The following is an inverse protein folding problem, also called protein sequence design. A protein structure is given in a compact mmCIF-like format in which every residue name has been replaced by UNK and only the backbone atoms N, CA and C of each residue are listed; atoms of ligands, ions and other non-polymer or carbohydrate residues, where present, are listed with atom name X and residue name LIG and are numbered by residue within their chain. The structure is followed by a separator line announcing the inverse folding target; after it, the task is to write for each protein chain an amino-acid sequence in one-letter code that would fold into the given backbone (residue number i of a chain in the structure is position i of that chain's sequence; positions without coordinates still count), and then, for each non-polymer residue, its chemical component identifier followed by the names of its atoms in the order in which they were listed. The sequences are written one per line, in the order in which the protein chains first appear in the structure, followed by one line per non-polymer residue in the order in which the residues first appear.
data_IF_747033649567
#
_entry.id   IF_747033649567
#
_cell.length_a   1.000
_cell.length_b   1.000
_cell.length_c   1.000
_cell.angle_alpha   90.00
_cell.angle_beta   90.00
_cell.angle_gamma   90.00
#
_symmetry.space_group_name_H-M   'P 1'
#
loop_
_entity.id
_entity.type
_entity.pdbx_description
1 polymer ?
#
# COMPACT_ATOMS: atom_id res chain seq x y z
N UNK A 1 71.87 -24.17 -31.46
CA UNK A 1 70.85 -23.67 -32.40
C UNK A 1 69.57 -24.38 -32.87
N UNK A 2 68.63 -23.79 -32.15
CA UNK A 2 67.15 -24.16 -32.70
C UNK A 2 66.45 -25.85 -32.35
N UNK A 3 65.73 -26.33 -31.92
CA UNK A 3 64.17 -25.44 -31.20
C UNK A 3 63.50 -27.07 -31.12
N UNK A 4 63.22 -26.25 -29.65
CA UNK A 4 62.04 -27.07 -29.13
C UNK A 4 60.62 -27.09 -29.76
N UNK A 5 60.03 -27.83 -30.33
CA UNK A 5 58.61 -27.89 -30.98
C UNK A 5 58.05 -28.41 -29.29
N UNK A 6 57.70 -27.23 -28.66
CA UNK A 6 56.02 -27.30 -27.89
C UNK A 6 54.65 -27.78 -28.30
N UNK A 7 54.48 -28.18 -27.56
CA UNK A 7 52.63 -28.64 -27.68
C UNK A 7 52.04 -27.01 -27.70
N UNK A 8 51.30 -27.15 -29.01
CA UNK A 8 50.12 -25.78 -28.35
C UNK A 8 49.39 -26.25 -29.42
N UNK A 9 48.26 -27.18 -28.47
CA UNK A 9 46.76 -27.56 -28.28
C UNK A 9 46.22 -26.02 -28.18
N UNK A 10 45.81 -25.08 -28.55
CA UNK A 10 45.13 -24.15 -28.40
C UNK A 10 43.76 -24.66 -29.07
N UNK A 11 43.20 -25.29 -28.09
CA UNK A 11 41.58 -25.41 -28.28
C UNK A 11 40.72 -24.67 -29.12
N UNK A 12 40.38 -24.38 -29.66
CA UNK A 12 39.43 -23.58 -30.47
C UNK A 12 37.86 -24.48 -29.93
N UNK A 13 37.32 -24.01 -28.52
CA UNK A 13 36.43 -23.76 -28.15
C UNK A 13 35.60 -23.35 -29.08
N UNK A 14 35.05 -24.75 -29.90
CA UNK A 14 33.67 -24.26 -30.66
C UNK A 14 32.72 -23.62 -30.40
N UNK A 15 32.37 -22.37 -31.00
CA UNK A 15 31.17 -22.11 -31.14
C UNK A 15 29.79 -22.82 -31.08
N UNK A 16 28.85 -23.04 -29.86
CA UNK A 16 28.32 -24.22 -30.05
C UNK A 16 26.82 -23.09 -29.58
N UNK A 17 25.92 -23.06 -30.70
CA UNK A 17 24.66 -22.12 -30.48
C UNK A 17 24.15 -22.26 -28.93
N UNK A 18 23.18 -21.42 -28.62
CA UNK A 18 22.77 -21.79 -27.59
C UNK A 18 21.15 -22.76 -27.21
N UNK A 19 21.61 -24.00 -26.26
CA UNK A 19 20.54 -24.47 -26.25
C UNK A 19 19.74 -24.60 -25.19
N UNK A 20 18.06 -24.02 -25.48
CA UNK A 20 17.02 -24.24 -24.16
C UNK A 20 18.06 -24.88 -22.92
N UNK A 21 18.35 -26.25 -22.99
CA UNK A 21 18.88 -26.71 -21.73
C UNK A 21 20.08 -25.79 -20.70
N UNK A 22 20.86 -24.96 -21.47
CA UNK A 22 21.52 -24.43 -20.90
C UNK A 22 21.14 -23.10 -20.56
N UNK A 23 20.19 -22.44 -20.89
CA UNK A 23 19.60 -21.38 -20.93
C UNK A 23 18.54 -21.10 -19.48
N UNK A 24 17.70 -22.33 -19.79
CA UNK A 24 16.31 -22.28 -19.14
C UNK A 24 17.00 -22.27 -17.59
N UNK A 25 18.30 -23.06 -16.80
CA UNK A 25 18.02 -22.70 -15.34
C UNK A 25 18.77 -21.84 -15.13
N UNK A 26 19.38 -20.90 -16.00
CA UNK A 26 20.20 -19.30 -15.84
C UNK A 26 18.97 -19.05 -15.54
N UNK A 27 17.90 -18.74 -16.48
CA UNK A 27 16.66 -17.52 -16.41
C UNK A 27 15.82 -18.21 -14.68
N UNK A 28 15.75 -19.72 -14.64
CA UNK A 28 15.38 -19.54 -13.42
C UNK A 28 15.77 -19.64 -12.23
N UNK A 29 17.31 -19.37 -12.52
CA UNK A 29 17.83 -18.74 -10.80
C UNK A 29 17.55 -16.71 -11.22
N UNK A 30 17.95 -16.90 -12.00
CA UNK A 30 17.36 -14.79 -12.44
C UNK A 30 16.51 -14.64 -11.89
N UNK A 31 15.14 -15.50 -12.24
CA UNK A 31 13.75 -15.23 -11.71
C UNK A 31 13.93 -15.24 -9.86
N UNK A 32 14.47 -16.19 -9.53
CA UNK A 32 14.12 -16.82 -8.05
C UNK A 32 15.34 -15.74 -7.10
N UNK A 33 16.06 -14.78 -8.14
CA UNK A 33 16.95 -13.75 -7.43
C UNK A 33 16.03 -12.25 -7.54
N UNK A 34 15.52 -12.22 -8.39
CA UNK A 34 14.06 -11.20 -8.78
C UNK A 34 12.97 -11.20 -8.00
N UNK A 35 13.12 -12.37 -7.74
CA UNK A 35 11.63 -12.46 -6.66
C UNK A 35 11.84 -12.45 -5.15
N UNK A 36 12.81 -12.33 -5.02
CA UNK A 36 13.91 -11.90 -3.45
C UNK A 36 14.29 -10.55 -3.56
N UNK A 37 13.47 -9.63 -4.50
CA UNK A 37 14.07 -8.55 -4.87
C UNK A 37 15.81 -8.32 -4.97
N UNK A 38 17.12 -8.89 -5.35
CA UNK A 38 18.45 -9.48 -5.30
C UNK A 38 18.95 -9.09 -6.44
N UNK A 39 18.45 -7.86 -6.51
CA UNK A 39 18.73 -7.18 -8.47
C UNK A 39 19.64 -6.81 -8.52
N UNK A 40 20.36 -6.56 -7.96
CA UNK A 40 22.53 -6.69 -8.12
C UNK A 40 22.88 -8.24 -8.44
N UNK A 41 22.67 -9.05 -7.61
CA UNK A 41 23.04 -10.46 -7.81
C UNK A 41 22.28 -11.23 -8.85
N UNK A 42 20.85 -10.53 -9.29
CA UNK A 42 20.51 -10.87 -10.69
C UNK A 42 20.64 -10.96 -12.20
N UNK A 43 21.48 -9.55 -11.66
CA UNK A 43 22.02 -8.72 -12.79
C UNK A 43 23.27 -9.43 -12.88
N UNK A 44 24.45 -9.36 -11.95
CA UNK A 44 25.33 -10.29 -11.75
C UNK A 44 25.29 -11.57 -12.53
N UNK A 45 24.66 -12.08 -12.46
CA UNK A 45 24.67 -13.32 -12.65
C UNK A 45 24.49 -13.53 -14.16
N UNK A 46 23.48 -12.90 -14.64
CA UNK A 46 23.34 -12.78 -16.23
C UNK A 46 24.87 -12.13 -16.35
N UNK A 47 25.08 -11.38 -16.47
CA UNK A 47 26.36 -10.51 -16.99
C UNK A 47 27.89 -12.00 -16.74
N UNK A 48 27.85 -12.72 -15.46
CA UNK A 48 28.63 -13.59 -15.57
C UNK A 48 28.49 -14.63 -16.46
N UNK A 49 27.13 -15.00 -17.05
CA UNK A 49 27.02 -16.02 -17.56
C UNK A 49 27.54 -15.95 -19.29
N UNK A 50 27.09 -14.12 -19.73
CA UNK A 50 27.86 -13.84 -20.59
C UNK A 50 29.12 -13.63 -20.90
N UNK A 51 29.25 -13.16 -19.86
CA UNK A 51 31.28 -12.90 -20.43
C UNK A 51 31.57 -14.00 -20.09
N UNK A 52 31.22 -15.19 -19.89
CA UNK A 52 32.07 -16.94 -20.03
C UNK A 52 31.97 -17.26 -21.16
N UNK A 53 31.08 -16.47 -22.20
CA UNK A 53 31.17 -17.15 -23.70
C UNK A 53 31.29 -15.94 -25.03
N UNK A 54 32.19 -16.42 -25.96
CA UNK A 54 31.68 -15.82 -26.89
C UNK A 54 30.79 -15.73 -28.04
N UNK A 55 29.66 -15.25 -27.98
CA UNK A 55 28.70 -15.58 -28.44
C UNK A 55 28.83 -14.92 -30.25
N UNK A 56 28.45 -16.16 -31.48
CA UNK A 56 28.55 -15.78 -32.11
C UNK A 56 26.92 -16.08 -32.69
N UNK A 57 26.27 -15.28 -33.03
CA UNK A 57 24.37 -15.83 -33.18
C UNK A 57 24.76 -16.22 -34.70
N UNK A 58 24.21 -17.57 -35.04
CA UNK A 58 24.26 -18.13 -35.90
C UNK A 58 22.73 -18.17 -36.74
N UNK A 59 21.39 -17.77 -36.12
CA UNK A 59 20.07 -18.38 -36.41
C UNK A 59 19.39 -17.53 -35.65
N UNK A 60 18.48 -16.90 -35.85
CA UNK A 60 17.22 -16.05 -35.38
C UNK A 60 17.09 -16.34 -33.66
N UNK A 61 16.82 -17.03 -33.74
CA UNK A 61 16.35 -18.03 -32.22
C UNK A 61 18.41 -17.41 -31.31
N UNK A 62 18.71 -17.86 -31.90
CA UNK A 62 20.18 -17.36 -30.92
C UNK A 62 20.10 -16.06 -30.81
N UNK A 63 20.28 -14.82 -31.71
CA UNK A 63 20.15 -13.74 -32.05
C UNK A 63 18.59 -13.11 -30.63
N UNK A 64 17.54 -14.09 -30.66
CA UNK A 64 16.70 -13.71 -29.75
C UNK A 64 16.86 -13.90 -28.25
N UNK A 65 17.89 -15.31 -27.81
CA UNK A 65 18.30 -15.74 -26.59
C UNK A 65 19.13 -14.29 -26.05
N UNK A 66 20.14 -14.15 -27.21
CA UNK A 66 21.35 -12.38 -26.86
C UNK A 66 20.53 -11.63 -25.98
N UNK A 67 19.27 -10.86 -27.35
CA UNK A 67 18.32 -9.86 -27.05
C UNK A 67 17.61 -10.08 -25.56
N UNK A 68 17.12 -11.14 -25.16
CA UNK A 68 16.25 -11.58 -23.55
C UNK A 68 17.77 -11.42 -22.81
N UNK A 69 18.41 -12.34 -22.85
CA UNK A 69 19.68 -11.79 -21.64
C UNK A 69 20.19 -10.32 -21.61
N UNK A 70 19.86 -9.53 -22.60
CA UNK A 70 20.41 -8.10 -22.72
C UNK A 70 19.28 -7.49 -21.76
N UNK A 71 18.09 -7.24 -22.56
CA UNK A 71 16.93 -7.10 -21.32
C UNK A 71 16.91 -7.74 -19.51
N UNK A 72 17.43 -9.05 -19.61
CA UNK A 72 17.97 -9.30 -17.87
C UNK A 72 18.78 -8.54 -17.47
N UNK A 73 19.85 -8.08 -18.13
CA UNK A 73 20.89 -7.40 -17.89
C UNK A 73 20.40 -6.02 -17.39
N UNK A 74 19.18 -5.43 -18.26
CA UNK A 74 18.83 -3.88 -17.57
C UNK A 74 17.69 -3.90 -16.85
N UNK A 75 16.86 -5.11 -16.75
CA UNK A 75 15.50 -5.00 -15.91
C UNK A 75 15.84 -4.98 -14.52
N UNK A 76 16.93 -5.29 -13.92
CA UNK A 76 17.14 -5.33 -12.09
C UNK A 76 17.38 -3.68 -11.79
N UNK A 77 17.90 -3.03 -12.77
CA UNK A 77 17.95 -1.75 -12.69
C UNK A 77 16.74 -1.14 -12.60
N UNK A 78 15.70 -1.23 -13.42
CA UNK A 78 14.19 -0.23 -13.79
C UNK A 78 13.82 -1.12 -12.57
N UNK A 79 13.41 -2.55 -12.00
CA UNK A 79 12.89 -2.88 -11.09
C UNK A 79 13.14 -2.30 -9.61
N UNK A 80 14.32 -2.33 -9.77
CA UNK A 80 15.00 -0.73 -8.44
C UNK A 80 14.98 0.11 -8.46
N UNK A 81 14.29 0.89 -9.25
CA UNK A 81 13.94 2.12 -9.74
C UNK A 81 12.26 2.21 -8.95
N UNK A 82 11.82 1.27 -9.54
CA UNK A 82 10.42 0.87 -8.83
C UNK A 82 9.95 0.68 -7.80
N UNK A 83 10.86 -0.01 -6.96
CA UNK A 83 10.44 -0.33 -5.96
C UNK A 83 10.70 0.74 -4.81
N UNK A 84 11.88 1.70 -5.31
CA UNK A 84 11.97 2.76 -4.40
C UNK A 84 10.91 4.06 -4.85
N UNK A 85 10.03 3.53 -5.56
CA UNK A 85 9.20 4.38 -5.94
C UNK A 85 9.74 6.16 -6.44
N UNK A 86 10.46 6.59 -6.77
CA UNK A 86 10.87 7.45 -7.00
C UNK A 86 10.36 8.39 -8.13
N UNK A 87 9.54 7.44 -9.12
CA UNK A 87 9.19 7.80 -10.09
C UNK A 87 7.67 8.83 -9.51
N UNK A 88 7.30 8.97 -8.12
CA UNK A 88 5.69 9.57 -7.26
C UNK A 88 6.87 11.18 -7.14
N UNK A 89 8.31 11.07 -7.42
CA UNK A 89 8.47 12.25 -6.22
C UNK A 89 8.19 13.62 -7.42
N UNK A 90 7.70 14.76 -6.78
CA UNK A 90 7.07 15.95 -7.22
C UNK A 90 8.09 16.31 -8.84
N UNK A 91 8.07 17.02 -9.41
CA UNK A 91 9.09 17.73 -10.57
C UNK A 91 9.34 18.05 -9.96
N UNK A 92 11.00 18.42 -9.44
CA UNK A 92 11.77 19.52 -9.55
C UNK A 92 12.13 19.88 -11.15
N UNK A 93 12.06 21.87 -10.88
CA UNK A 93 11.91 22.20 -12.32
C UNK A 93 13.31 21.69 -13.17
N UNK A 94 12.50 21.48 -14.58
CA UNK A 94 12.85 20.77 -15.84
C UNK A 94 13.07 19.23 -15.82
N UNK A 95 12.52 18.46 -15.03
CA UNK A 95 12.55 16.99 -15.39
C UNK A 95 10.76 16.89 -16.20
N UNK A 96 11.42 17.15 -17.53
CA UNK A 96 10.46 16.45 -18.83
C UNK A 96 10.88 14.82 -18.54
N UNK A 97 9.62 13.84 -18.45
CA UNK A 97 9.51 12.51 -18.71
C UNK A 97 9.93 11.69 -17.40
N UNK A 98 8.84 11.11 -17.14
CA UNK A 98 8.69 9.66 -16.39
C UNK A 98 10.08 8.95 -16.81
N UNK A 99 11.03 9.08 -16.29
CA UNK A 99 12.34 8.04 -16.98
C UNK A 99 11.32 6.45 -16.87
N UNK A 100 11.18 6.05 -15.14
CA UNK A 100 10.72 4.62 -15.11
C UNK A 100 9.71 4.45 -16.52
N UNK A 101 8.70 4.82 -16.55
CA UNK A 101 7.91 4.53 -17.66
C UNK A 101 8.72 4.42 -19.12
N UNK A 102 8.87 5.70 -19.66
CA UNK A 102 10.12 5.59 -20.45
C UNK A 102 11.33 4.02 -20.40
N UNK A 103 11.92 3.47 -19.52
CA UNK A 103 12.57 2.58 -19.51
C UNK A 103 11.84 1.39 -20.28
N UNK A 104 10.39 1.22 -19.13
CA UNK A 104 9.45 0.08 -19.25
C UNK A 104 9.33 0.04 -20.95
N UNK A 105 8.59 1.33 -21.48
CA UNK A 105 8.52 0.76 -22.99
C UNK A 105 9.59 0.77 -23.71
N UNK A 106 10.53 1.06 -23.52
CA UNK A 106 12.21 0.49 -24.52
C UNK A 106 12.27 -0.80 -24.06
N UNK A 107 12.17 -1.15 -23.13
CA UNK A 107 12.48 -2.07 -23.13
C UNK A 107 11.56 -3.57 -23.47
N UNK A 108 10.59 -2.63 -23.18
CA UNK A 108 8.89 -3.91 -24.35
C UNK A 108 9.17 -3.44 -25.86
N UNK A 109 9.85 -2.11 -26.49
CA UNK A 109 9.75 -2.23 -27.63
C UNK A 109 10.55 -3.23 -28.45
N UNK A 110 11.75 -2.79 -27.36
CA UNK A 110 12.76 -3.70 -27.91
C UNK A 110 12.64 -5.88 -27.90
N UNK A 111 11.66 -6.05 -26.52
CA UNK A 111 11.16 -7.63 -26.33
C UNK A 111 10.26 -7.67 -28.04
N UNK A 112 9.37 -6.43 -27.96
CA UNK A 112 8.36 -6.95 -29.30
C UNK A 112 9.01 -6.74 -30.53
N UNK A 113 9.85 -6.19 -31.43
CA UNK A 113 10.95 -6.45 -31.74
C UNK A 113 11.12 -8.10 -31.87
N UNK A 114 12.07 -8.29 -31.25
CA UNK A 114 12.23 -9.64 -31.19
C UNK A 114 11.18 -10.74 -30.91
N UNK A 115 9.81 -10.79 -30.58
CA UNK A 115 8.93 -11.22 -31.06
C UNK A 115 8.46 -11.24 -32.63
N UNK A 116 8.07 -10.35 -33.53
CA UNK A 116 8.12 -9.92 -34.77
C UNK A 116 9.22 -10.71 -35.25
N UNK A 117 10.14 -10.92 -35.12
CA UNK A 117 11.32 -11.59 -35.90
C UNK A 117 10.88 -13.34 -35.67
N UNK A 118 10.71 -13.74 -34.22
CA UNK A 118 10.78 -15.13 -34.11
C UNK A 118 8.90 -15.68 -34.31
N UNK A 119 7.89 -14.73 -34.88
CA UNK A 119 6.59 -15.18 -35.30
C UNK A 119 7.02 -15.91 -37.06
N UNK A 120 8.30 -15.22 -37.67
CA UNK A 120 8.42 -15.63 -38.84
C UNK A 120 8.68 -17.27 -38.70
N UNK A 121 9.08 -17.88 -37.53
CA UNK A 121 9.72 -19.38 -37.53
C UNK A 121 8.54 -19.95 -37.35
N UNK A 122 9.01 -21.44 -38.25
CA UNK A 122 7.55 -22.51 -38.49
C UNK A 122 7.47 -22.61 -37.20
N UNK A 123 8.02 -23.14 -36.21
CA UNK A 123 7.86 -23.32 -34.83
C UNK A 123 7.95 -22.83 -33.90
N UNK A 124 6.97 -22.18 -32.79
CA UNK A 124 7.14 -21.45 -31.89
C UNK A 124 8.20 -21.81 -30.70
N UNK A 125 8.98 -21.43 -30.80
CA UNK A 125 10.43 -21.54 -29.95
C UNK A 125 9.99 -21.06 -28.33
N UNK A 126 10.37 -21.65 -27.75
CA UNK A 126 10.85 -21.18 -26.09
C UNK A 126 11.08 -19.95 -25.78
N UNK A 127 11.79 -19.32 -26.20
CA UNK A 127 12.46 -17.48 -26.49
C UNK A 127 10.89 -16.65 -26.73
N UNK A 128 10.39 -17.42 -27.57
CA UNK A 128 8.67 -16.85 -28.15
C UNK A 128 7.75 -16.35 -26.61
N UNK A 129 7.57 -17.60 -26.53
CA UNK A 129 6.96 -17.77 -24.94
C UNK A 129 7.32 -16.61 -23.79
N UNK A 130 8.86 -16.97 -23.59
CA UNK A 130 9.39 -16.14 -23.05
C UNK A 130 9.45 -14.76 -23.67
N UNK A 131 9.61 -14.49 -24.36
CA UNK A 131 9.57 -12.95 -24.85
C UNK A 131 7.89 -12.49 -24.68
N UNK A 132 6.75 -12.96 -24.64
CA UNK A 132 5.74 -12.78 -24.23
C UNK A 132 5.40 -12.40 -22.89
N UNK A 133 6.08 -13.72 -22.05
CA UNK A 133 5.92 -13.37 -20.45
C UNK A 133 6.64 -12.66 -19.92
N UNK A 134 7.44 -11.86 -20.83
CA UNK A 134 8.44 -10.22 -20.41
C UNK A 134 7.56 -9.57 -20.52
N UNK A 135 6.90 -9.41 -22.18
CA UNK A 135 6.08 -8.13 -21.93
C UNK A 135 4.01 -8.23 -21.01
N UNK A 136 4.10 -9.19 -20.28
CA UNK A 136 2.97 -9.60 -19.69
C UNK A 136 3.56 -8.52 -18.10
N UNK A 137 5.08 -9.02 -17.81
CA UNK A 137 5.31 -8.79 -16.61
C UNK A 137 5.43 -6.97 -16.58
N UNK A 138 5.89 -6.90 -17.90
CA UNK A 138 5.94 -5.06 -18.05
C UNK A 138 4.78 -4.49 -17.77
N UNK A 139 3.55 -5.34 -18.91
CA UNK A 139 2.42 -4.42 -18.34
C UNK A 139 1.57 -4.33 -17.17
N UNK A 140 1.93 -5.23 -16.44
CA UNK A 140 1.58 -5.14 -15.35
C UNK A 140 2.37 -4.50 -14.61
N UNK A 141 3.29 -4.24 -14.22
CA UNK A 141 4.15 -3.27 -14.00
C UNK A 141 3.80 -1.70 -14.43
N UNK A 142 3.58 -1.51 -15.51
CA UNK A 142 2.76 -0.32 -15.88
C UNK A 142 1.72 0.27 -15.52
N UNK A 143 0.68 -0.79 -15.50
CA UNK A 143 -0.57 -0.61 -14.68
C UNK A 143 -0.76 -0.40 -13.20
N UNK A 144 -0.14 -0.84 -12.41
CA UNK A 144 0.93 -0.69 -11.35
C UNK A 144 1.39 0.45 -11.15
N UNK A 145 2.02 0.92 -11.89
CA UNK A 145 2.84 2.22 -11.93
C UNK A 145 1.47 3.34 -11.60
N UNK A 146 0.75 2.96 -12.95
CA UNK A 146 -0.58 3.94 -13.23
C UNK A 146 -1.53 3.83 -11.56
N UNK A 147 -1.50 2.79 -11.23
CA UNK A 147 -2.30 2.67 -9.68
C UNK A 147 -1.60 3.50 -8.34
N UNK A 148 -0.28 3.51 -8.40
CA UNK A 148 0.62 4.23 -7.50
C UNK A 148 0.23 5.21 -7.55
N UNK A 149 0.08 5.92 -9.16
CA UNK A 149 0.27 7.93 -9.19
C UNK A 149 -1.38 8.10 -8.49
N UNK A 150 -2.51 7.07 -8.98
CA UNK A 150 -3.67 7.65 -8.52
C UNK A 150 -4.09 7.37 -7.25
N UNK A 151 -3.12 6.34 -6.69
CA UNK A 151 -3.10 6.59 -5.14
C UNK A 151 -2.60 7.84 -4.08
N UNK A 152 -1.95 8.66 -5.31
CA UNK A 152 -1.49 9.96 -4.34
C UNK A 152 -2.38 11.22 -4.88
N UNK A 153 -3.22 11.34 -5.96
CA UNK A 153 -4.26 11.72 -6.37
C UNK A 153 -5.83 11.41 -4.85
N UNK A 154 -5.61 10.15 -5.12
CA UNK A 154 -7.55 9.95 -4.47
C UNK A 154 -7.05 9.84 -2.48
N UNK A 155 -7.89 10.51 -2.37
CA UNK A 155 -8.30 10.52 -0.79
C UNK A 155 -8.82 9.12 -0.32
N UNK A 156 -8.29 8.48 0.02
CA UNK A 156 -9.11 6.86 0.23
C UNK A 156 -10.21 6.60 0.93
N UNK A 157 -10.89 7.97 0.90
CA UNK A 157 -12.20 7.79 1.73
C UNK A 157 -13.66 7.55 0.95
N UNK A 158 -13.68 7.34 -0.11
CA UNK A 158 -14.92 6.91 -0.65
C UNK A 158 -14.44 5.89 -1.39
N UNK A 159 -15.51 4.61 -1.10
CA UNK A 159 -15.50 3.09 -1.34
C UNK A 159 -15.62 3.70 -3.51
N UNK A 160 -15.83 4.10 -4.14
CA UNK A 160 -15.77 4.56 -5.87
C UNK A 160 -14.33 4.38 -5.94
N UNK A 161 -13.94 5.45 -4.86
CA UNK A 161 -12.42 5.49 -5.68
C UNK A 161 -11.60 4.50 -5.01
N UNK A 162 -11.74 4.02 -3.83
CA UNK A 162 -10.88 2.75 -3.89
C UNK A 162 -11.63 1.35 -4.79
N UNK A 163 -12.59 1.27 -5.12
CA UNK A 163 -13.35 0.28 -5.59
C UNK A 163 -12.47 0.51 -7.58
N UNK A 164 -12.64 1.63 -8.29
CA UNK A 164 -11.39 1.83 -9.09
C UNK A 164 -10.20 1.03 -8.69
N UNK A 165 -9.23 1.27 -7.73
CA UNK A 165 -7.78 1.01 -7.54
C UNK A 165 -8.24 -0.25 -7.34
N UNK A 166 -9.15 -1.20 -6.63
CA UNK A 166 -8.85 -2.44 -6.59
C UNK A 166 -9.41 -3.07 -7.92
N UNK A 167 -10.13 -2.51 -9.13
CA UNK A 167 -10.22 -3.24 -10.24
C UNK A 167 -9.08 -2.95 -11.07
N UNK A 168 -7.98 -2.03 -10.86
CA UNK A 168 -6.75 -1.92 -11.35
C UNK A 168 -5.77 -3.14 -11.11
N UNK A 169 -6.14 -3.70 -9.80
CA UNK A 169 -5.26 -4.59 -9.36
C UNK A 169 -5.44 -5.80 -9.76
N UNK A 170 -6.93 -6.19 -9.80
CA UNK A 170 -7.35 -6.87 -10.19
C UNK A 170 -7.21 -7.40 -11.96
N UNK A 171 -7.18 -6.62 -12.72
CA UNK A 171 -6.55 -6.94 -14.10
C UNK A 171 -5.21 -7.30 -14.33
N UNK A 172 -4.41 -7.26 -13.25
CA UNK A 172 -2.75 -7.64 -13.17
C UNK A 172 -2.98 -8.93 -12.73
N UNK A 173 -3.89 -9.57 -11.55
CA UNK A 173 -4.21 -10.66 -11.40
C UNK A 173 -4.89 -11.36 -12.34
N UNK A 174 -5.00 -11.03 -13.20
CA UNK A 174 -5.62 -11.84 -14.12
C UNK A 174 -4.83 -12.00 -15.46
N UNK A 175 -3.81 -11.10 -15.59
CA UNK A 175 -2.68 -11.41 -16.59
C UNK A 175 -1.47 -12.47 -15.99
N UNK A 176 -2.01 -12.30 -14.84
CA UNK A 176 -0.46 -13.14 -14.47
C UNK A 176 -1.02 -14.90 -13.88
N UNK A 177 -2.18 -14.74 -13.44
CA UNK A 177 -3.20 -15.83 -13.15
C UNK A 177 -1.97 -17.36 -14.12
N UNK A 178 -2.19 -17.09 -15.09
CA UNK A 178 -1.84 -18.43 -16.32
C UNK A 178 -0.62 -18.96 -16.26
N UNK A 179 0.38 -17.82 -16.18
CA UNK A 179 1.84 -17.49 -15.89
C UNK A 179 2.50 -17.90 -14.58
N UNK A 180 1.87 -17.94 -13.54
CA UNK A 180 1.99 -17.98 -12.05
C UNK A 180 3.13 -19.13 -12.10
N UNK A 181 2.80 -20.02 -12.33
CA UNK A 181 3.51 -21.35 -12.30
C UNK A 181 4.44 -21.42 -13.07
N UNK A 182 5.20 -20.30 -14.24
CA UNK A 182 5.70 -20.56 -15.41
C UNK A 182 7.11 -20.89 -15.25
N UNK A 183 7.38 -22.25 -15.78
CA UNK A 183 9.05 -22.61 -15.25
C UNK A 183 9.86 -21.77 -15.48
N UNK A 184 10.35 -20.74 -16.25
CA UNK A 184 11.51 -20.04 -15.86
C UNK A 184 11.57 -18.97 -14.94
N UNK A 185 10.43 -18.28 -15.24
CA UNK A 185 9.84 -17.28 -14.64
C UNK A 185 8.44 -16.79 -13.40
N UNK A 186 8.55 -17.59 -12.80
CA UNK A 186 7.54 -18.06 -11.37
C UNK A 186 8.30 -17.28 -10.43
N UNK A 187 9.24 -16.87 -9.92
CA UNK A 187 9.92 -16.25 -9.52
C UNK A 187 9.17 -14.88 -9.56
N UNK A 188 9.56 -14.16 -10.54
CA UNK A 188 9.20 -12.53 -10.94
C UNK A 188 7.40 -12.27 -10.54
N UNK A 189 6.54 -13.12 -10.71
CA UNK A 189 5.14 -13.64 -11.08
C UNK A 189 4.90 -13.84 -10.02
N UNK A 190 5.26 -14.55 -9.13
CA UNK A 190 4.90 -14.60 -7.45
C UNK A 190 5.45 -13.25 -6.85
N UNK A 191 6.20 -12.93 -7.23
CA UNK A 191 6.83 -11.31 -6.72
C UNK A 191 5.97 -10.25 -6.90
N UNK A 192 5.12 -10.12 -8.41
CA UNK A 192 3.75 -9.23 -8.53
C UNK A 192 2.71 -9.73 -8.10
N UNK A 193 2.56 -10.83 -7.82
CA UNK A 193 0.93 -11.23 -7.60
C UNK A 193 1.46 -11.16 -5.77
N UNK A 194 2.18 -11.23 -4.86
CA UNK A 194 2.33 -10.99 -3.83
C UNK A 194 2.03 -9.76 -3.49
N UNK A 195 2.85 -8.78 -4.05
CA UNK A 195 2.26 -7.02 -4.15
C UNK A 195 1.02 -7.00 -4.23
N UNK A 196 0.37 -7.41 -5.20
CA UNK A 196 -1.00 -6.91 -6.08
C UNK A 196 -1.78 -7.49 -4.66
N UNK A 197 -1.88 -8.78 -4.46
CA UNK A 197 -2.31 -9.31 -2.98
C UNK A 197 -2.44 -8.62 -2.14
N UNK A 198 -1.34 -7.73 -1.22
CA UNK A 198 -1.33 -7.52 -0.21
C UNK A 198 -1.83 -5.98 -0.09
N UNK A 199 -1.70 -5.35 -1.54
CA UNK A 199 -2.05 -4.17 -2.04
C UNK A 199 -3.97 -4.16 -1.27
N UNK A 200 -4.43 -4.91 -2.68
CA UNK A 200 -5.64 -5.10 -3.09
C UNK A 200 -6.17 -5.62 -1.36
N UNK A 201 -5.46 -6.50 -0.11
CA UNK A 201 -6.16 -7.03 0.63
C UNK A 201 -6.26 -5.42 1.50
N UNK A 202 -5.40 -4.53 1.59
CA UNK A 202 -5.49 -3.49 2.47
C UNK A 202 -6.56 -2.50 2.01
N UNK A 203 -6.44 -2.04 0.76
CA UNK A 203 -7.55 -1.40 0.12
C UNK A 203 -8.87 -1.81 0.45
N UNK A 204 -9.07 -3.27 0.43
CA UNK A 204 -10.48 -4.07 1.11
C UNK A 204 -10.51 -4.09 2.30
N UNK A 205 -9.96 -4.30 3.33
CA UNK A 205 -9.69 -3.39 4.56
C UNK A 205 -10.18 -2.04 4.91
N UNK A 206 -9.38 -1.14 4.47
CA UNK A 206 -9.95 0.60 4.13
C UNK A 206 -11.49 1.16 4.04
N UNK A 207 -11.51 -0.18 2.88
CA UNK A 207 -13.17 -0.22 2.39
C UNK A 207 -14.18 -0.62 3.54
N UNK A 208 -13.87 -2.02 4.15
CA UNK A 208 -14.75 -2.13 5.18
C UNK A 208 -14.58 -1.34 6.43
N UNK A 209 -13.43 -0.50 7.00
CA UNK A 209 -13.20 0.71 7.77
C UNK A 209 -14.13 1.57 7.22
N UNK A 210 -14.27 2.31 6.61
CA UNK A 210 -15.99 2.82 5.58
C UNK A 210 -17.28 2.43 6.32
N UNK A 211 -17.15 1.46 6.02
CA UNK A 211 -18.37 0.85 6.45
C UNK A 211 -18.59 0.60 7.93
N UNK A 212 -17.25 0.89 8.80
CA UNK A 212 -17.79 0.26 9.59
C UNK A 212 -17.97 -1.49 10.28
N UNK A 213 -18.00 -2.26 9.28
CA UNK A 213 -18.10 -4.27 9.41
C UNK A 213 -16.98 -4.30 9.83
N UNK A 214 -16.84 -4.56 11.52
CA UNK A 214 -16.21 -5.05 12.50
C UNK A 214 -15.64 -6.58 12.19
N UNK A 215 -16.16 -7.23 12.26
CA UNK A 215 -15.10 -9.13 11.91
C UNK A 215 -14.67 -9.32 10.82
N UNK A 216 -15.50 -8.35 9.30
CA UNK A 216 -14.64 -8.54 8.20
C UNK A 216 -13.43 -7.90 7.84
N UNK A 217 -13.22 -6.60 8.90
CA UNK A 217 -12.54 -6.07 8.79
C UNK A 217 -11.76 -6.38 9.54
N UNK A 218 -11.20 -7.06 10.44
CA UNK A 218 -10.38 -7.75 11.89
C UNK A 218 -10.21 -9.21 10.83
N UNK A 219 -10.85 -10.06 10.60
CA UNK A 219 -10.27 -11.09 9.74
C UNK A 219 -9.32 -10.75 8.34
N UNK A 220 -9.73 -9.81 7.69
CA UNK A 220 -9.18 -9.42 6.40
C UNK A 220 -7.38 -8.57 7.03
N UNK A 221 -7.54 -8.11 8.33
CA UNK A 221 -6.39 -7.41 8.74
C UNK A 221 -5.41 -8.33 9.24
N UNK A 222 -5.95 -9.36 9.84
CA UNK A 222 -4.91 -10.76 10.28
C UNK A 222 -4.64 -11.44 9.22
N UNK A 223 -5.45 -11.48 7.86
CA UNK A 223 -4.63 -12.91 6.74
C UNK A 223 -4.06 -11.41 5.80
N UNK A 224 -4.15 -10.31 5.96
CA UNK A 224 -3.41 -9.14 5.52
C UNK A 224 -1.98 -9.34 5.82
N UNK A 225 -1.54 -9.66 7.76
CA UNK A 225 -0.78 -9.01 8.31
C UNK A 225 0.24 -10.52 8.01
N UNK A 226 -0.34 -11.55 8.10
CA UNK A 226 0.29 -13.15 7.77
C UNK A 226 1.11 -13.14 6.05
N UNK A 227 -0.27 -12.80 5.41
CA UNK A 227 0.36 -12.84 3.93
C UNK A 227 2.02 -11.86 3.74
N UNK A 228 1.74 -10.47 4.59
CA UNK A 228 2.93 -9.64 4.91
C UNK A 228 3.67 -10.04 5.40
N UNK A 229 4.08 -10.77 6.41
CA UNK A 229 4.85 -11.87 6.88
C UNK A 229 5.45 -12.59 6.42
N UNK A 230 4.99 -13.80 5.26
CA UNK A 230 5.36 -14.35 4.47
C UNK A 230 6.10 -13.76 3.52
N UNK A 231 5.44 -13.00 2.86
CA UNK A 231 6.31 -12.45 2.09
C UNK A 231 7.76 -11.31 2.26
N UNK A 232 7.51 -10.54 3.36
CA UNK A 232 8.96 -10.08 3.82
C UNK A 232 9.49 -11.03 4.30
N UNK A 233 9.73 -12.41 4.78
CA UNK A 233 10.47 -13.10 4.95
C UNK A 233 10.98 -14.05 3.94
N UNK A 234 10.23 -14.33 2.85
CA UNK A 234 10.69 -14.62 2.01
C UNK A 234 11.57 -14.10 0.72
N UNK A 235 11.47 -12.03 0.82
CA UNK A 235 12.43 -11.52 0.37
C UNK A 235 13.56 -11.00 1.79
N UNK A 236 13.75 -11.60 3.35
CA UNK A 236 14.79 -11.05 3.73
C UNK A 236 14.36 -9.84 4.31
N UNK A 237 13.62 -9.23 4.39
CA UNK A 237 12.88 -7.79 4.11
C UNK A 237 13.85 -7.21 5.82
N UNK A 238 14.17 -8.24 6.62
CA UNK A 238 14.95 -7.56 8.07
C UNK A 238 15.86 -7.35 7.76
N UNK A 239 16.87 -8.34 7.20
CA UNK A 239 18.12 -7.83 6.62
C UNK A 239 18.15 -6.45 5.98
N UNK A 240 17.79 -6.89 4.82
CA UNK A 240 17.53 -5.20 4.25
C UNK A 240 17.16 -3.73 4.63
N UNK A 241 16.26 -4.16 5.77
CA UNK A 241 15.96 -2.82 6.74
C UNK A 241 17.17 -2.47 7.42
N UNK A 242 17.93 -3.95 7.80
CA UNK A 242 18.98 -3.58 8.94
C UNK A 242 20.25 -2.70 8.03
N UNK A 243 20.29 -2.87 7.21
CA UNK A 243 21.37 -2.51 6.18
C UNK A 243 21.64 -1.10 5.93
N UNK A 244 20.35 -0.84 5.75
CA UNK A 244 19.76 0.51 5.82
C UNK A 244 20.12 1.48 6.65
N UNK A 245 20.36 1.52 7.92
CA UNK A 245 20.18 1.91 8.99
C UNK A 245 21.87 2.08 9.27
N UNK A 246 22.45 1.57 8.74
CA UNK A 246 24.10 1.37 9.31
C UNK A 246 24.95 2.11 9.10
N UNK A 247 24.60 3.53 8.50
CA UNK A 247 25.25 4.09 7.95
C UNK A 247 25.49 5.72 8.73
N UNK A 248 27.08 4.83 9.81
CA UNK A 248 27.50 6.27 10.84
C UNK A 248 27.61 7.03 10.89
N UNK A 249 27.97 7.67 9.49
CA UNK A 249 28.36 9.05 8.83
C UNK A 249 27.43 10.27 9.09
N UNK A 250 26.69 10.92 9.98
CA UNK A 250 25.68 11.48 9.25
C UNK A 250 26.47 13.09 9.03
N UNK A 251 26.32 13.12 7.76
CA UNK A 251 26.49 14.59 6.88
C UNK A 251 24.92 14.39 6.55
N UNK A 252 24.73 16.01 6.67
CA UNK A 252 23.04 16.12 6.18
C UNK A 252 23.36 16.49 4.83
N UNK A 253 23.58 15.46 3.75
CA UNK A 253 23.83 15.18 2.83
C UNK A 253 22.16 14.78 1.87
N UNK A 254 21.53 15.40 1.26
CA UNK A 254 20.36 15.35 0.46
C UNK A 254 19.93 13.58 0.96
N UNK A 255 18.76 13.54 1.08
CA UNK A 255 17.75 12.38 1.57
C UNK A 255 18.34 11.43 0.36
N UNK A 256 18.82 10.30 0.37
CA UNK A 256 18.80 9.02 -0.32
C UNK A 256 17.85 8.47 0.00
N UNK A 257 16.72 8.29 -1.26
CA UNK A 257 15.77 7.44 -1.00
C UNK A 257 16.06 6.04 -0.53
N UNK A 258 15.50 5.55 0.19
CA UNK A 258 15.26 3.87 0.44
C UNK A 258 15.08 3.06 -0.74
N UNK A 259 15.76 2.31 -1.36
CA UNK A 259 15.86 1.36 -2.15
C UNK A 259 14.37 0.52 -2.29
N UNK A 260 13.58 0.15 -1.38
CA UNK A 260 13.06 -0.74 -0.64
C UNK A 260 12.09 0.38 0.02
N UNK A 261 11.37 1.45 -0.83
CA UNK A 261 10.47 2.29 0.02
C UNK A 261 8.99 1.81 -0.09
N UNK A 262 8.61 1.39 -1.32
CA UNK A 262 7.49 0.39 -1.37
C UNK A 262 7.18 -0.45 -0.29
N UNK A 263 8.43 -1.55 0.25
CA UNK A 263 8.21 -2.22 1.68
C UNK A 263 7.22 -1.57 2.69
N UNK A 264 8.48 -0.36 2.87
CA UNK A 264 7.73 0.37 3.95
C UNK A 264 6.95 1.11 4.08
N UNK A 265 6.30 1.39 3.01
CA UNK A 265 5.16 2.02 2.93
C UNK A 265 4.21 1.28 3.18
N UNK A 266 4.15 -0.05 2.19
CA UNK A 266 2.83 -0.98 2.97
C UNK A 266 2.88 -1.46 4.27
N UNK A 267 4.37 -1.66 4.98
CA UNK A 267 4.49 -2.13 6.32
C UNK A 267 3.26 -0.70 7.57
N UNK A 268 3.51 0.30 6.94
CA UNK A 268 3.13 1.63 7.35
C UNK A 268 1.78 1.76 6.86
N UNK A 269 1.55 1.68 5.94
CA UNK A 269 0.15 1.28 5.27
C UNK A 269 -0.78 0.17 6.23
N UNK A 270 -0.47 -0.63 6.86
CA UNK A 270 -1.22 -1.56 7.35
C UNK A 270 -1.39 -1.15 8.66
N UNK A 271 -0.07 -0.80 9.10
CA UNK A 271 -0.24 -0.15 10.22
C UNK A 271 -0.92 0.97 10.94
N UNK A 272 -1.02 2.03 10.16
CA UNK A 272 -2.03 2.43 9.83
C UNK A 272 -3.52 2.16 9.62
N UNK A 273 -3.84 1.12 8.96
CA UNK A 273 -5.13 1.00 8.72
C UNK A 273 -5.78 -0.40 10.25
N UNK A 274 -4.41 -0.75 11.12
CA UNK A 274 -4.75 -1.49 12.33
C UNK A 274 -5.08 -0.24 13.24
N UNK A 275 -4.02 0.49 13.35
CA UNK A 275 -4.68 1.94 14.36
C UNK A 275 -5.82 2.73 14.68
N UNK A 276 -6.47 2.69 12.82
CA UNK A 276 -7.78 3.12 12.27
C UNK A 276 -8.99 1.98 13.23
N UNK A 277 -8.30 0.71 12.64
CA UNK A 277 -9.62 -0.33 13.08
C UNK A 277 -9.80 0.15 15.34
N UNK A 278 -8.79 -0.05 15.70
CA UNK A 278 -8.39 -0.17 16.54
C UNK A 278 -9.04 1.27 17.28
N UNK A 279 -9.48 2.20 16.29
CA UNK A 279 -10.08 3.71 17.25
C UNK A 279 -11.73 3.40 16.66
N UNK A 280 -11.68 2.72 15.61
CA UNK A 280 -13.14 2.88 14.77
C UNK A 280 -14.00 1.63 16.03
N UNK A 281 -13.39 1.06 16.28
CA UNK A 281 -13.83 -0.34 17.03
C UNK A 281 -12.94 -0.05 18.29
N UNK A 282 -13.26 1.01 19.29
CA UNK A 282 -12.47 1.11 20.62
C UNK A 282 -13.46 0.95 21.75
N UNK A 283 -14.76 1.34 21.45
CA UNK A 283 -16.04 1.20 22.55
C UNK A 283 -16.57 -0.16 22.41
N UNK A 284 -16.18 -1.14 21.04
CA UNK A 284 -17.01 -2.63 21.28
C UNK A 284 -15.96 -3.39 21.97
N UNK A 285 -14.44 -3.14 21.50
CA UNK A 285 -13.22 -3.91 22.09
C UNK A 285 -12.93 -3.96 23.50
N UNK A 286 -12.78 -2.47 24.17
CA UNK A 286 -12.77 -2.48 24.99
C UNK A 286 -13.11 -2.87 26.04
N UNK A 287 -14.75 -3.33 26.55
CA UNK A 287 -15.36 -4.15 27.08
C UNK A 287 -15.16 -5.61 26.99
N UNK A 288 -14.54 -5.99 25.71
CA UNK A 288 -14.38 -7.67 25.47
C UNK A 288 -13.01 -7.94 26.16
N UNK A 289 -12.02 -6.63 26.39
CA UNK A 289 -10.96 -7.14 26.74
C UNK A 289 -10.24 -6.97 28.45
N UNK A 290 -9.17 -7.45 29.19
CA UNK A 290 -8.85 -6.74 30.15
C UNK A 290 -8.18 -5.50 30.12
N UNK A 291 -8.50 -4.43 31.16
CA UNK A 291 -7.65 -3.13 31.12
C UNK A 291 -6.28 -3.19 30.65
N UNK A 292 -5.45 -4.12 31.35
CA UNK A 292 -4.18 -4.31 30.92
C UNK A 292 -3.95 -5.01 29.59
N UNK A 293 -4.56 -5.37 28.91
CA UNK A 293 -4.73 -6.18 27.94
C UNK A 293 -5.11 -5.17 26.38
N UNK A 294 -5.98 -4.25 26.98
CA UNK A 294 -6.18 -2.74 26.08
C UNK A 294 -5.37 -1.91 26.06
N UNK A 295 -4.32 -1.69 27.63
CA UNK A 295 -3.17 -0.62 27.60
C UNK A 295 -1.92 -0.96 26.54
N UNK A 296 -1.88 -2.20 27.00
CA UNK A 296 -0.92 -2.97 26.32
C UNK A 296 -0.76 -2.98 24.92
N UNK A 297 -2.13 -3.11 24.17
CA UNK A 297 -2.20 -3.48 22.90
C UNK A 297 -2.19 -1.99 21.96
N UNK A 298 -2.47 -0.88 22.89
CA UNK A 298 -2.36 0.59 22.95
C UNK A 298 -0.94 0.96 22.72
N UNK A 299 -0.34 0.60 23.39
CA UNK A 299 1.12 1.02 23.67
C UNK A 299 2.19 -0.12 22.23
N UNK A 300 1.40 -0.72 21.84
CA UNK A 300 1.97 -1.58 20.43
C UNK A 300 1.60 -0.61 19.36
N UNK A 301 0.62 -0.19 19.23
CA UNK A 301 0.18 0.66 17.86
C UNK A 301 1.29 1.20 17.55
N UNK A 302 2.10 1.38 16.23
CA UNK A 302 3.26 2.06 15.48
C UNK A 302 2.04 3.21 14.91
N UNK A 303 2.71 4.39 14.89
CA UNK A 303 2.48 6.16 14.58
C UNK A 303 1.44 5.55 13.39
N UNK A 304 0.57 6.44 13.47
CA UNK A 304 0.00 6.98 14.23
C UNK A 304 -0.42 6.32 15.04
N UNK A 305 -0.69 6.56 16.51
CA UNK A 305 -1.69 6.22 17.60
C UNK A 305 -2.43 7.01 17.71
N UNK A 306 -3.74 6.97 16.80
CA UNK A 306 -5.27 7.58 17.37
C UNK A 306 -5.76 8.06 18.33
N UNK A 307 -5.62 6.73 19.36
CA UNK A 307 -6.11 6.86 20.86
C UNK A 307 -4.93 7.61 21.69
N UNK A 308 -3.68 7.67 21.14
CA UNK A 308 -2.98 8.26 22.50
C UNK A 308 -3.24 10.09 21.77
N UNK A 309 -3.25 10.02 20.48
CA UNK A 309 -3.30 11.50 19.91
C UNK A 309 -4.96 12.00 20.32
N UNK A 310 -5.81 11.51 20.36
CA UNK A 310 -7.07 11.78 21.02
C UNK A 310 -7.18 11.90 22.62
N UNK A 311 -6.50 11.52 23.41
CA UNK A 311 -6.04 10.80 24.69
C UNK A 311 -5.83 12.18 25.15
N UNK A 312 -4.82 12.48 24.52
CA UNK A 312 -3.65 13.67 24.64
C UNK A 312 -4.04 15.67 24.29
N UNK A 313 -5.12 14.98 23.42
CA UNK A 313 -6.01 16.47 23.33
C UNK A 313 -6.79 16.58 24.76
N UNK A 314 -7.88 15.88 24.36
CA UNK A 314 -8.30 15.83 25.63
C UNK A 314 -8.02 16.11 26.80
N UNK A 315 -7.22 15.58 27.26
CA UNK A 315 -6.17 16.21 28.58
C UNK A 315 -5.66 17.61 28.85
N UNK A 316 -5.54 17.94 27.03
CA UNK A 316 -4.61 19.80 26.93
C UNK A 316 -5.58 20.59 26.85
N UNK A 317 -6.66 20.19 26.37
CA UNK A 317 -7.70 21.27 25.97
C UNK A 317 -8.62 21.43 27.12
N UNK A 318 -8.80 20.63 27.94
CA UNK A 318 -10.01 20.68 28.58
C UNK A 318 -11.44 20.62 27.86
N UNK A 319 -11.19 19.76 26.86
CA UNK A 319 -12.42 18.95 26.45
C UNK A 319 -13.44 18.04 27.10
N UNK A 320 -15.08 18.24 27.25
CA UNK A 320 -15.58 17.61 27.79
C UNK A 320 -15.43 16.55 27.41
N UNK A 321 -15.15 15.93 25.92
CA UNK A 321 -15.00 14.77 25.00
C UNK A 321 -14.88 15.08 23.90
N UNK A 322 -13.92 14.18 23.30
CA UNK A 322 -13.46 13.86 21.85
C UNK A 322 -14.79 12.66 21.14
N UNK A 323 -15.25 12.81 20.43
CA UNK A 323 -15.77 11.30 20.15
C UNK A 323 -15.86 11.20 18.52
N UNK A 324 -16.24 9.67 17.92
CA UNK A 324 -16.38 9.69 16.71
C UNK A 324 -17.86 9.22 16.74
N UNK A 325 -18.71 9.58 15.75
CA UNK A 325 -20.17 8.81 15.32
C UNK A 325 -20.79 8.74 14.16
N UNK A 326 -21.24 7.37 14.57
CA UNK A 326 -21.49 7.13 12.70
C UNK A 326 -23.05 7.52 12.63
N UNK A 327 -23.33 7.94 11.21
CA UNK A 327 -24.63 8.16 10.78
C UNK A 327 -24.67 6.66 9.90
N UNK A 328 -26.40 6.33 10.19
CA UNK A 328 -26.98 5.19 9.38
C UNK A 328 -28.16 5.71 8.23
N UNK A 329 -28.15 7.50 8.54
CA UNK A 329 -29.95 7.31 7.75
C UNK A 329 -29.63 7.03 6.50
N UNK A 330 -28.50 7.20 5.91
CA UNK A 330 -28.58 6.93 4.33
C UNK A 330 -28.34 6.13 3.83
N UNK A 331 -27.71 4.80 4.94
CA UNK A 331 -27.92 3.52 4.31
C UNK A 331 -28.85 2.48 4.51
N UNK A 332 -29.60 2.27 3.39
CA UNK A 332 -30.86 1.11 3.46
C UNK A 332 -30.33 0.08 3.81
N UNK A 333 -29.04 -0.16 3.91
CA UNK A 333 -28.44 -1.82 4.25
C UNK A 333 -28.83 -1.87 5.78
N UNK A 334 -30.01 -3.38 6.01
CA UNK A 334 -30.51 -4.35 6.69
C UNK A 334 -29.22 -4.87 7.35
N UNK A 335 -29.42 -4.44 9.13
CA UNK A 335 -28.88 -4.80 9.67
C UNK A 335 -27.38 -5.53 10.31
N UNK A 336 -26.33 -4.82 9.97
CA UNK A 336 -24.86 -4.92 10.31
C UNK A 336 -25.04 -4.50 11.72
N UNK A 337 -25.55 -4.98 12.92
CA UNK A 337 -25.25 -4.65 13.99
C UNK A 337 -23.84 -4.70 13.78
N UNK A 338 -22.93 -3.67 14.48
CA UNK A 338 -21.51 -3.95 14.91
C UNK A 338 -21.16 -4.93 15.52
N UNK A 339 -20.64 -5.72 15.53
CA UNK A 339 -19.66 -6.50 16.56
C UNK A 339 -20.82 -8.16 16.03
N UNK A 340 -19.90 -9.33 17.00
CA UNK A 340 -20.74 -10.64 16.67
C UNK A 340 -22.09 -10.53 17.85
N UNK A 341 -22.90 -11.06 17.04
CA UNK A 341 -24.48 -11.18 17.70
C UNK A 341 -24.97 -11.15 18.71
N UNK A 342 -24.80 -9.87 19.50
CA UNK A 342 -25.54 -9.38 20.76
C UNK A 342 -26.69 -9.89 20.27
N UNK A 343 -27.81 -10.75 20.43
CA UNK A 343 -29.12 -10.54 20.29
C UNK A 343 -29.57 -9.69 20.95
N UNK A 344 -30.81 -8.79 20.57
CA UNK A 344 -31.46 -7.95 21.19
C UNK A 344 -32.12 -8.24 22.32
N UNK A 345 -31.27 -7.68 23.83
CA UNK A 345 -32.17 -7.97 24.84
C UNK A 345 -32.96 -6.45 24.35
N UNK A 346 -34.38 -6.66 24.31
CA UNK A 346 -35.46 -5.97 23.42
C UNK A 346 -35.70 -4.96 24.98
N UNK A 347 -34.98 -4.57 25.38
CA UNK A 347 -34.72 -3.46 26.75
C UNK A 347 -33.82 -2.49 26.15
N UNK A 348 -34.04 -1.44 25.88
CA UNK A 348 -33.32 0.24 26.43
C UNK A 348 -32.28 0.62 25.39
N UNK A 349 -32.00 -0.15 24.17
CA UNK A 349 -31.19 0.18 22.92
C UNK A 349 -32.20 1.57 22.20
N UNK A 350 -32.15 2.82 22.49
CA UNK A 350 -33.07 3.78 22.19
C UNK A 350 -33.12 4.00 20.97
N UNK A 351 -33.60 4.12 19.77
CA UNK A 351 -33.45 4.25 18.02
C UNK A 351 -32.58 5.08 17.86
N UNK A 352 -32.14 6.15 18.63
CA UNK A 352 -31.25 6.78 18.34
C UNK A 352 -29.46 6.35 18.20
N UNK A 353 -29.38 5.36 19.47
CA UNK A 353 -28.15 4.64 19.17
C UNK A 353 -27.73 4.00 18.26
N UNK A 354 -29.05 3.50 17.64
CA UNK A 354 -28.62 2.53 16.31
C UNK A 354 -29.18 3.34 15.15
N UNK A 355 -29.00 4.64 15.12
CA UNK A 355 -29.20 5.82 13.68
C UNK A 355 -28.00 6.27 13.98
N UNK A 356 -27.30 6.65 15.18
CA UNK A 356 -25.94 7.53 15.55
C UNK A 356 -25.27 6.33 16.75
N UNK A 357 -24.71 5.29 16.54
CA UNK A 357 -23.51 4.91 17.04
C UNK A 357 -22.49 5.49 17.14
N UNK A 358 -22.12 5.07 18.51
CA UNK A 358 -20.88 5.73 18.90
C UNK A 358 -19.48 4.99 19.07
N UNK A 359 -18.45 5.54 17.88
CA UNK A 359 -17.29 4.36 17.61
C UNK A 359 -16.11 4.55 18.66
N UNK A 360 -16.18 5.88 18.67
CA UNK A 360 -14.94 6.34 19.95
C UNK A 360 -15.13 7.22 20.88
N UNK A 361 -15.30 7.18 21.93
CA UNK A 361 -14.76 8.43 22.84
C UNK A 361 -13.73 8.51 24.32
N UNK A 362 -13.30 9.92 23.89
CA UNK A 362 -11.73 10.24 24.83
C UNK A 362 -12.98 9.97 26.37
N UNK A 363 -11.71 9.53 27.42
CA UNK A 363 -12.52 9.57 28.66
C UNK A 363 -13.55 9.88 30.38
N UNK A 364 -13.93 10.68 29.27
CA UNK A 364 -15.18 11.39 30.19
C UNK A 364 -16.18 10.11 30.54
N UNK A 365 -17.28 10.30 31.53
CA UNK A 365 -18.49 9.65 31.72
C UNK A 365 -19.19 9.08 30.68
N UNK A 366 -19.52 7.94 30.79
CA UNK A 366 -20.52 7.61 29.62
C UNK A 366 -21.86 8.40 29.88
N UNK A 367 -22.45 9.22 30.99
CA UNK A 367 -23.47 9.58 31.35
C UNK A 367 -23.40 10.71 30.61
N UNK A 368 -22.38 11.73 30.32
CA UNK A 368 -22.26 13.14 29.90
C UNK A 368 -22.29 12.76 28.42
N UNK A 369 -22.25 11.49 27.55
CA UNK A 369 -22.08 11.44 26.39
C UNK A 369 -24.02 11.31 26.14
N UNK A 370 -24.50 10.50 26.92
CA UNK A 370 -25.60 9.63 26.66
C UNK A 370 -26.54 11.27 26.76
N UNK A 371 -26.68 11.94 27.63
CA UNK A 371 -27.17 13.42 27.83
C UNK A 371 -27.13 14.04 26.42
N UNK A 372 -26.51 14.18 26.10
CA UNK A 372 -26.22 15.00 24.61
C UNK A 372 -26.12 14.66 23.66
N UNK A 373 -26.20 12.97 23.42
CA UNK A 373 -26.46 12.05 21.80
C UNK A 373 -27.75 12.60 21.02
N UNK A 374 -28.62 13.61 22.15
CA UNK A 374 -30.35 13.58 20.89
C UNK A 374 -29.61 15.10 20.33
N UNK A 375 -28.29 16.29 21.25
CA UNK A 375 -28.45 17.30 20.44
C UNK A 375 -27.00 16.51 19.10
N UNK A 376 -25.95 15.99 19.50
CA UNK A 376 -25.32 15.46 18.83
C UNK A 376 -25.70 15.35 17.57
N UNK A 377 -26.99 14.30 17.52
CA UNK A 377 -27.74 13.70 16.24
C UNK A 377 -28.35 14.36 15.47
N UNK A 378 -29.30 15.42 16.31
CA UNK A 378 -29.52 17.05 15.84
C UNK A 378 -28.64 17.71 14.72
N UNK A 379 -27.61 18.05 15.26
CA UNK A 379 -26.25 18.82 14.43
C UNK A 379 -25.31 17.75 13.82
N UNK A 380 -25.23 16.48 13.77
CA UNK A 380 -24.98 15.88 12.37
C UNK A 380 -26.20 15.78 11.55
N UNK A 381 -27.23 15.49 11.56
CA UNK A 381 -28.10 15.27 10.68
C UNK A 381 -28.43 17.24 10.13
N UNK A 382 -28.46 18.05 10.76
CA UNK A 382 -27.83 19.32 10.05
C UNK A 382 -26.87 19.75 9.37
N UNK A 383 -25.31 18.57 10.08
CA UNK A 383 -24.44 18.58 9.09
C UNK A 383 -24.82 18.10 7.56
N UNK A 384 -25.03 16.93 7.90
CA UNK A 384 -24.72 15.98 6.45
C UNK A 384 -26.01 17.00 5.92
N UNK A 385 -27.09 17.32 5.74
CA UNK A 385 -28.47 18.11 5.17
C UNK A 385 -27.94 19.66 4.33
N UNK A 386 -26.53 20.03 4.48
CA UNK A 386 -26.11 21.34 4.29
C UNK A 386 -25.30 21.02 2.98
N UNK A 387 -26.19 21.69 2.16
CA UNK A 387 -25.23 21.96 0.61
C UNK A 387 -23.96 22.15 0.50
N UNK A 388 -23.92 22.86 1.75
CA UNK A 388 -22.22 23.46 1.50
C UNK A 388 -21.14 22.67 2.25
N UNK A 389 -20.45 22.41 1.59
CA UNK A 389 -19.50 21.37 1.82
C UNK A 389 -19.25 20.83 3.27
N UNK A 390 -19.56 19.39 2.92
CA UNK A 390 -20.28 18.56 4.68
C UNK A 390 -18.25 18.47 4.92
N UNK A 391 -17.37 18.46 4.37
CA UNK A 391 -15.88 18.75 5.15
C UNK A 391 -16.02 19.84 5.91
N UNK A 392 -16.28 20.99 6.43
CA UNK A 392 -15.50 21.90 6.75
C UNK A 392 -16.58 21.88 8.15
N UNK A 393 -15.77 22.40 9.19
CA UNK A 393 -16.21 22.15 10.38
C UNK A 393 -17.30 23.03 11.01
N UNK A 394 -18.28 22.46 11.48
CA UNK A 394 -19.32 23.05 12.06
C UNK A 394 -19.37 23.40 13.40
N UNK A 395 -19.72 24.79 13.95
CA UNK A 395 -19.27 25.29 15.39
C UNK A 395 -20.92 25.68 15.81
N UNK A 396 -20.66 25.25 16.78
CA UNK A 396 -22.77 25.46 17.48
C UNK A 396 -21.84 25.89 19.28
N UNK A 397 -22.81 26.71 19.39
CA UNK A 397 -22.84 26.98 20.90
C UNK A 397 -24.07 27.17 21.58
N UNK A 398 -25.00 26.44 22.48
CA UNK A 398 -25.63 26.10 23.34
C UNK A 398 -25.99 26.74 24.43
N UNK A 399 -26.94 28.23 24.40
CA UNK A 399 -26.87 29.07 25.23
C UNK A 399 -27.87 28.49 26.59
N UNK A 400 -28.57 27.68 25.85
CA UNK A 400 -28.52 26.73 27.52
C UNK A 400 -28.16 25.89 27.83
N UNK A 401 -27.86 25.23 27.19
CA UNK A 401 -26.66 23.81 28.13
C UNK A 401 -25.11 24.37 28.14
N UNK A 402 -25.19 25.97 27.96
CA UNK A 402 -23.66 25.94 27.85
C UNK A 402 -22.67 25.63 27.41
N UNK A 403 -22.64 25.06 26.18
CA UNK A 403 -21.97 24.25 25.83
C UNK A 403 -21.23 24.71 24.34
N UNK A 404 -20.27 24.32 24.39
CA UNK A 404 -19.54 24.48 22.56
C UNK A 404 -19.49 23.15 22.26
N UNK A 405 -19.83 22.94 20.67
CA UNK A 405 -19.99 22.03 19.58
C UNK A 405 -19.09 22.12 18.58
N UNK A 406 -18.11 21.23 18.35
CA UNK A 406 -17.15 21.60 16.94
C UNK A 406 -17.69 20.15 16.11
N UNK A 407 -18.64 20.23 14.99
CA UNK A 407 -18.89 18.85 14.36
C UNK A 407 -18.03 18.54 12.95
N UNK A 408 -17.14 17.87 12.35
CA UNK A 408 -17.41 17.52 10.96
C UNK A 408 -17.48 16.66 10.44
N UNK A 409 -17.42 16.15 9.22
CA UNK A 409 -17.57 14.93 8.67
C UNK A 409 -15.92 14.40 8.40
N UNK A 410 -15.84 13.13 9.04
CA UNK A 410 -14.17 12.74 8.79
C UNK A 410 -14.01 11.71 7.69
N UNK A 411 -15.31 10.66 7.09
CA UNK A 411 -15.10 9.81 6.13
C UNK A 411 -16.51 9.41 5.92
N UNK A 412 -17.30 9.58 4.54
CA UNK A 412 -18.33 9.06 3.79
C UNK A 412 -19.78 9.68 5.08
N UNK A 413 -19.59 8.62 6.24
CA UNK A 413 -20.87 9.15 7.21
C UNK A 413 -20.39 9.07 8.41
N UNK A 414 -19.20 9.05 8.87
CA UNK A 414 -18.51 9.29 10.41
C UNK A 414 -17.67 10.43 10.25
N UNK A 415 -18.73 10.99 12.24
CA UNK A 415 -18.51 12.43 12.21
C UNK A 415 -17.36 12.32 13.17
N UNK A 416 -16.53 13.38 13.46
CA UNK A 416 -16.11 13.68 15.05
C UNK A 416 -16.47 14.74 15.58
N UNK A 417 -17.07 14.69 16.67
CA UNK A 417 -17.42 15.68 17.36
C UNK A 417 -16.41 16.20 19.08
N UNK A 418 -16.22 17.00 19.07
CA UNK A 418 -15.88 17.74 20.31
C UNK A 418 -16.42 18.96 20.88
N UNK A 419 -16.53 19.03 22.44
CA UNK A 419 -17.50 19.17 23.02
C UNK A 419 -16.74 19.92 23.91
N UNK A 420 -17.44 21.04 24.41
CA UNK A 420 -16.34 21.77 25.80
C UNK A 420 -18.05 22.11 26.38
N UNK A 421 -17.17 22.24 28.34
CA UNK A 421 -18.75 22.92 28.81
C UNK A 421 -18.30 24.37 29.00
N UNK A 422 -17.86 24.93 28.20
CA UNK A 422 -17.79 26.61 28.08
C UNK A 422 -17.40 26.70 26.56
N UNK A 423 -18.06 28.33 26.51
CA UNK A 423 -17.95 28.91 25.14
C UNK A 423 -16.49 29.00 24.66
N UNK A 424 -16.36 28.34 23.76
CA UNK A 424 -14.78 28.49 23.20
C UNK A 424 -15.23 29.57 21.67
N UNK A 425 -14.10 30.24 20.85
CA UNK A 425 -14.56 30.88 19.83
C UNK A 425 -14.30 29.89 18.70
N UNK A 426 -15.08 30.72 17.52
CA UNK A 426 -14.88 29.05 16.33
C UNK A 426 -13.58 29.17 15.73
N UNK A 427 -13.04 29.84 15.86
CA UNK A 427 -11.65 30.09 15.11
C UNK A 427 -10.46 29.85 15.98
N UNK A 428 -10.96 29.92 17.25
CA UNK A 428 -9.48 28.51 18.02
C UNK A 428 -8.74 28.05 16.94
N UNK A 429 -7.31 28.14 16.89
CA UNK A 429 -6.35 27.92 16.60
C UNK A 429 -6.19 26.19 16.66
N UNK A 430 -5.66 26.35 17.94
CA UNK A 430 -5.94 24.70 18.44
C UNK A 430 -6.40 23.79 18.27
N UNK A 431 -7.84 23.96 18.51
CA UNK A 431 -9.22 22.85 18.10
C UNK A 431 -9.28 22.97 16.60
N UNK A 432 -8.75 23.69 15.68
CA UNK A 432 -9.28 23.75 14.37
C UNK A 432 -7.89 23.09 13.74
N UNK A 433 -6.91 23.49 14.50
CA UNK A 433 -5.91 22.73 13.70
C UNK A 433 -5.80 20.86 13.60
N UNK A 434 -6.09 20.87 15.17
CA UNK A 434 -6.32 19.37 16.13
C UNK A 434 -7.65 18.57 14.76
N UNK A 435 -8.37 19.21 14.81
CA UNK A 435 -9.75 18.93 13.86
C UNK A 435 -9.13 18.20 11.94
N UNK A 436 -8.28 19.58 11.80
CA UNK A 436 -8.48 19.23 10.50
C UNK A 436 -7.01 18.51 10.38
N UNK A 437 -6.22 18.25 11.25
CA UNK A 437 -4.79 17.26 11.17
C UNK A 437 -5.64 15.79 11.09
N UNK A 438 -6.67 15.32 12.37
CA UNK A 438 -6.78 14.63 12.57
C UNK A 438 -7.76 14.02 11.37
N UNK A 439 -8.29 14.93 10.85
CA UNK A 439 -9.76 14.63 9.64
C UNK A 439 -8.69 14.49 8.45
N UNK A 440 -7.85 14.86 8.03
CA UNK A 440 -6.70 14.81 7.02
C UNK A 440 -5.28 13.23 7.23
N UNK A 441 -5.59 12.83 8.52
CA UNK A 441 -4.69 11.71 8.81
C UNK A 441 -6.01 10.66 8.39
N UNK A 442 -7.02 10.65 9.06
CA UNK A 442 -8.21 9.65 8.88
C UNK A 442 -8.15 8.93 7.66
N UNK A 443 -8.47 10.15 6.45
CA UNK A 443 -8.59 9.95 5.52
C UNK A 443 -7.69 9.45 4.45
N UNK A 444 -6.61 8.79 5.26
CA UNK A 444 -5.74 8.64 4.02
C UNK A 444 -4.19 9.33 3.86
N UNK A 445 -4.65 10.85 3.52
CA UNK A 445 -4.17 11.59 2.99
C UNK A 445 -2.64 11.75 3.47
N UNK A 446 -2.19 11.79 4.36
CA UNK A 446 -0.98 11.37 5.10
C UNK A 446 0.42 10.31 4.43
N UNK A 447 -0.90 9.59 4.74
CA UNK A 447 -0.19 7.73 4.28
C UNK A 447 -0.08 7.77 2.36
N UNK A 448 -0.90 8.03 1.55
CA UNK A 448 -0.95 8.43 0.53
C UNK A 448 0.28 9.53 -0.29
N UNK A 449 0.24 10.53 1.00
CA UNK A 449 1.41 11.52 0.53
C UNK A 449 2.59 10.49 0.39
N UNK A 450 2.71 9.71 1.49
CA UNK A 450 4.33 9.34 2.24
C UNK A 450 5.05 8.60 0.86
N UNK A 451 3.74 8.33 -0.21
CA UNK A 451 4.24 7.26 -1.35
C UNK A 451 5.33 8.04 -2.05
N UNK A 452 5.76 9.02 -1.93
CA UNK A 452 6.10 10.10 -2.64
C UNK A 452 7.37 10.46 -2.09
N UNK A 453 7.87 9.15 -0.98
CA UNK A 453 8.80 9.41 -0.17
C UNK A 453 8.66 10.77 1.15
N UNK A 454 9.30 10.73 1.97
CA UNK A 454 8.83 11.72 3.28
C UNK A 454 9.32 12.99 2.84
N UNK A 455 8.27 13.29 2.50
CA UNK A 455 8.21 15.06 2.36
C UNK A 455 7.87 15.38 3.90
N UNK A 456 9.15 16.26 4.25
CA UNK A 456 9.37 16.83 5.30
C UNK A 456 8.06 17.87 5.80
#
# INVERSE_FOLDING_TARGET
MASSSNFSHTEALSSIPLSVEEVAPIIQKYSLLMGKVKFDAAREHIEAFKGKRNFIPSDVESMAWLSILSVFAQFPQTERIYFSLNFLLPKAFFRKDNALLTSYSQIKSEVQHTVEDLMSVPHPPLSLDLCQRIIDIIDCRLILINNYIAFTSNKLCSQQEIGILIEGLNSVLKVIAPSRKHDCLSGMFELIASEVTIIKSLLEVQNLLLRCEFLPSLIKLKNSREHLRKWFTIVDYAKIRSKSTSSFFHFPSSSKASTFQLFEWIERFYSFLLSKFSLYFHEWLTPQCSHADVKQAIGLLKSPNFLHIFSNFHRKSDALFVSLVMSRIASKAVSSRVGYGQEASETSSGELREKYPLLYKSAADRKDFDLLHPTIASLIQSAANSSIQPERIKYFFDQVLLKTFFIVLVEENIFMVVVFSRKIGEKDSSIVCFINESVSTLRCSKICLSLRGASK
#
